data_IF_728993228298
#
_entry.id   IF_728993228298
#
_cell.length_a   1.000
_cell.length_b   1.000
_cell.length_c   1.000
_cell.angle_alpha   90.00
_cell.angle_beta   90.00
_cell.angle_gamma   90.00
#
_symmetry.space_group_name_H-M   'P 1'
#
loop_
_entity.id
_entity.type
_entity.pdbx_description
1 polymer ?
#
# COMPACT_ATOMS: atom_id res chain seq x y z
N UNK A 1 -39.20 -63.34 -16.21
CA UNK A 1 -39.19 -62.33 -14.90
C UNK A 1 -37.92 -61.90 -14.22
N UNK A 2 -37.64 -60.75 -15.28
CA UNK A 2 -36.10 -60.34 -15.10
C UNK A 2 -36.43 -59.17 -14.19
N UNK A 3 -36.17 -58.77 -12.70
CA UNK A 3 -36.07 -58.04 -12.07
C UNK A 3 -34.74 -56.96 -12.16
N UNK A 4 -35.16 -55.89 -13.12
CA UNK A 4 -34.09 -54.67 -12.53
C UNK A 4 -34.23 -53.54 -11.50
N UNK A 5 -33.15 -54.06 -10.82
CA UNK A 5 -32.58 -53.50 -9.92
C UNK A 5 -31.44 -53.50 -9.46
N UNK A 6 -30.96 -52.30 -9.91
CA UNK A 6 -29.83 -51.61 -9.28
C UNK A 6 -29.36 -50.22 -9.45
N UNK A 7 -30.22 -49.16 -10.31
CA UNK A 7 -29.83 -48.30 -10.36
C UNK A 7 -30.49 -47.13 -9.45
N UNK A 8 -30.86 -47.35 -8.19
CA UNK A 8 -30.90 -46.49 -7.01
C UNK A 8 -30.07 -46.27 -5.93
N UNK A 9 -29.35 -47.77 -5.86
CA UNK A 9 -28.08 -47.92 -5.52
C UNK A 9 -26.79 -47.21 -5.71
N UNK A 10 -26.35 -46.73 -7.35
CA UNK A 10 -25.17 -46.04 -7.51
C UNK A 10 -25.71 -44.80 -7.41
N UNK A 11 -27.15 -43.96 -7.83
CA UNK A 11 -27.22 -42.76 -7.47
C UNK A 11 -27.43 -42.47 -5.84
N UNK A 12 -27.52 -42.97 -4.81
CA UNK A 12 -27.26 -42.76 -3.50
C UNK A 12 -26.10 -42.46 -2.92
N UNK A 13 -25.14 -43.57 -3.24
CA UNK A 13 -23.54 -43.88 -2.75
C UNK A 13 -22.73 -42.28 -3.80
N UNK A 14 -23.30 -41.78 -4.90
CA UNK A 14 -22.89 -40.92 -5.26
C UNK A 14 -23.24 -39.30 -4.85
N UNK A 15 -24.57 -39.23 -4.16
CA UNK A 15 -24.49 -38.35 -3.52
C UNK A 15 -24.18 -38.10 -1.77
N UNK A 16 -23.66 -39.39 -1.12
CA UNK A 16 -23.33 -39.33 -0.32
C UNK A 16 -21.93 -39.40 -0.39
N UNK A 17 -21.41 -39.32 -1.61
CA UNK A 17 -19.48 -39.44 -1.66
C UNK A 17 -19.51 -37.67 -1.93
N UNK A 18 -20.45 -37.17 -2.79
CA UNK A 18 -20.62 -35.51 -2.97
C UNK A 18 -21.11 -34.68 -1.84
N UNK A 19 -21.88 -35.00 -0.80
CA UNK A 19 -21.94 -34.55 0.32
C UNK A 19 -20.69 -34.79 1.32
N UNK A 20 -19.67 -36.01 1.72
CA UNK A 20 -19.07 -36.47 2.07
C UNK A 20 -17.30 -35.20 1.69
N UNK A 21 -17.48 -35.11 0.44
CA UNK A 21 -16.41 -34.43 -0.40
C UNK A 21 -16.98 -32.73 -0.29
N UNK A 22 -18.58 -32.64 0.21
CA UNK A 22 -18.39 -31.12 0.42
C UNK A 22 -18.29 -30.80 1.98
N UNK A 23 -18.49 -31.37 2.94
CA UNK A 23 -17.88 -31.36 4.85
C UNK A 23 -16.94 -31.76 4.49
N UNK A 24 -16.41 -32.32 4.18
CA UNK A 24 -14.58 -32.76 3.93
C UNK A 24 -13.29 -31.77 3.63
N UNK A 25 -13.83 -31.82 2.11
CA UNK A 25 -13.08 -30.97 1.50
C UNK A 25 -13.17 -29.61 1.25
N UNK A 26 -14.27 -28.67 1.84
CA UNK A 26 -14.01 -27.41 1.68
C UNK A 26 -13.43 -26.70 2.86
N UNK A 27 -13.90 -27.63 4.11
CA UNK A 27 -12.63 -26.93 5.15
C UNK A 27 -11.26 -27.31 4.91
N UNK A 28 -10.55 -28.60 4.66
CA UNK A 28 -9.03 -28.83 4.08
C UNK A 28 -8.78 -28.17 3.20
N UNK A 29 -9.68 -27.50 2.13
CA UNK A 29 -9.55 -25.98 0.87
C UNK A 29 -9.05 -25.08 1.53
N UNK A 30 -9.59 -24.45 2.78
CA UNK A 30 -9.87 -23.32 3.87
C UNK A 30 -8.77 -23.57 4.58
N UNK A 31 -8.14 -24.58 5.24
CA UNK A 31 -7.03 -24.56 5.76
C UNK A 31 -5.76 -24.46 5.21
N UNK A 32 -5.89 -24.82 3.90
CA UNK A 32 -4.71 -24.72 2.83
C UNK A 32 -4.65 -23.59 2.55
N UNK A 33 -6.08 -22.88 1.90
CA UNK A 33 -5.55 -21.04 1.80
C UNK A 33 -5.18 -20.60 2.78
N UNK A 34 -5.71 -21.01 3.79
CA UNK A 34 -5.11 -19.93 5.14
C UNK A 34 -3.61 -20.49 5.48
N UNK A 35 -3.16 -21.97 5.42
CA UNK A 35 -2.17 -21.30 5.74
C UNK A 35 -0.99 -21.46 4.58
N UNK A 36 -1.15 -21.14 3.27
CA UNK A 36 -0.38 -20.46 2.44
C UNK A 36 -0.29 -18.79 2.72
N UNK A 37 -1.65 -18.67 2.94
CA UNK A 37 -1.79 -16.96 3.48
C UNK A 37 -1.01 -16.63 4.85
N UNK A 38 -1.39 -17.20 5.56
CA UNK A 38 -0.31 -17.00 6.56
C UNK A 38 1.57 -17.38 6.68
N UNK A 39 1.67 -18.44 5.53
CA UNK A 39 3.17 -17.71 5.16
C UNK A 39 3.35 -17.41 4.22
N UNK A 40 2.54 -16.34 3.25
CA UNK A 40 3.11 -15.48 2.71
C UNK A 40 3.03 -13.96 3.88
N UNK A 41 2.46 -13.78 4.27
CA UNK A 41 2.40 -13.16 5.57
C UNK A 41 3.61 -12.75 6.25
N UNK A 42 3.98 -14.22 6.50
CA UNK A 42 5.29 -13.63 7.64
C UNK A 42 6.43 -13.57 6.79
N UNK A 43 6.27 -14.05 5.29
CA UNK A 43 7.32 -13.62 4.61
C UNK A 43 7.73 -12.15 4.55
N UNK A 44 6.41 -11.48 3.88
CA UNK A 44 6.31 -10.95 3.60
C UNK A 44 6.62 -9.25 4.49
N UNK A 45 6.24 -9.53 6.06
CA UNK A 45 6.66 -9.06 7.64
C UNK A 45 7.90 -9.09 7.67
N UNK A 46 8.52 -10.12 7.49
CA UNK A 46 10.02 -10.21 7.13
C UNK A 46 10.89 -8.91 6.54
N UNK A 47 10.45 -8.98 4.98
CA UNK A 47 10.96 -8.20 4.30
C UNK A 47 10.52 -6.16 4.44
N UNK A 48 9.76 -6.42 5.35
CA UNK A 48 9.38 -5.07 6.00
C UNK A 48 10.24 -4.47 6.95
N UNK A 49 10.89 -5.66 7.85
CA UNK A 49 11.58 -5.65 8.96
C UNK A 49 12.72 -4.72 8.86
N UNK A 50 13.64 -4.87 8.29
CA UNK A 50 14.57 -4.20 7.45
C UNK A 50 14.93 -2.69 8.32
N UNK A 51 15.96 -2.37 8.76
CA UNK A 51 16.22 -1.24 8.80
C UNK A 51 17.52 -0.87 8.27
N UNK A 52 16.86 0.04 7.21
CA UNK A 52 18.06 0.89 6.18
C UNK A 52 18.47 2.43 6.46
N UNK A 53 18.05 2.87 7.84
CA UNK A 53 18.65 3.60 8.96
C UNK A 53 17.24 4.59 8.61
N UNK A 54 17.46 6.14 9.29
CA UNK A 54 16.31 6.64 10.03
C UNK A 54 16.41 7.77 8.93
N UNK A 55 15.09 8.42 8.48
CA UNK A 55 14.71 9.45 7.36
C UNK A 55 15.92 10.41 7.92
N UNK A 56 16.86 11.16 7.12
CA UNK A 56 17.50 12.30 7.53
C UNK A 56 16.26 13.50 7.64
N UNK A 57 16.82 14.07 8.63
CA UNK A 57 16.45 15.79 8.95
C UNK A 57 16.39 16.22 8.11
N UNK A 58 14.96 17.14 7.73
CA UNK A 58 14.89 17.82 6.71
C UNK A 58 13.66 18.87 7.10
N UNK A 59 13.67 20.52 6.74
CA UNK A 59 12.79 21.16 6.41
C UNK A 59 12.67 21.70 5.02
N UNK A 60 11.70 21.69 4.50
CA UNK A 60 10.98 22.05 3.53
C UNK A 60 9.94 23.00 3.06
N UNK A 61 9.78 24.12 1.80
CA UNK A 61 8.38 24.09 1.54
C UNK A 61 7.72 23.90 1.04
N UNK A 62 6.55 22.80 1.42
CA UNK A 62 5.71 22.74 0.03
C UNK A 62 4.98 23.82 -1.07
N UNK A 63 4.72 23.40 -2.31
CA UNK A 63 3.82 24.38 -2.94
C UNK A 63 2.86 25.58 -2.27
N UNK A 64 2.06 24.69 -1.23
CA UNK A 64 0.85 25.43 -0.85
C UNK A 64 2.12 26.21 0.40
N UNK A 65 3.08 26.42 0.60
CA UNK A 65 3.94 27.60 1.35
C UNK A 65 3.88 26.65 3.07
N UNK A 66 3.08 25.37 3.16
CA UNK A 66 3.31 24.78 4.40
C UNK A 66 4.67 24.24 4.47
N UNK A 67 5.05 24.02 5.87
CA UNK A 67 6.38 23.32 5.76
C UNK A 67 6.25 22.20 6.29
N UNK A 68 6.90 21.55 6.19
CA UNK A 68 7.21 19.50 6.32
C UNK A 68 8.58 19.55 6.85
N UNK A 69 8.44 18.88 7.84
CA UNK A 69 9.86 18.89 8.85
C UNK A 69 9.52 16.99 9.02
N UNK A 70 11.38 16.71 9.20
CA UNK A 70 11.21 14.78 9.29
C UNK A 70 10.39 14.89 10.58
N UNK A 71 10.60 15.79 11.64
CA UNK A 71 9.75 15.54 12.84
C UNK A 71 8.23 15.28 12.41
N UNK A 72 7.94 16.21 11.99
CA UNK A 72 6.27 16.30 11.25
C UNK A 72 5.79 15.19 10.80
N UNK A 73 6.60 14.20 9.90
CA UNK A 73 6.06 12.55 9.56
C UNK A 73 6.14 11.67 10.70
N UNK A 74 6.80 11.82 11.84
CA UNK A 74 6.75 10.57 12.85
C UNK A 74 5.62 10.51 13.07
N UNK A 75 4.66 9.49 13.82
CA UNK A 75 3.32 8.55 13.22
C UNK A 75 2.23 8.51 12.27
N UNK A 76 3.38 8.70 11.14
CA UNK A 76 2.23 8.09 9.78
C UNK A 76 3.73 7.40 8.94
N UNK A 77 3.06 6.66 8.65
CA UNK A 77 3.76 5.51 7.37
C UNK A 77 4.08 6.66 6.10
N UNK A 78 5.44 6.57 5.64
CA UNK A 78 5.63 7.81 4.45
C UNK A 78 5.93 7.11 3.28
N UNK A 79 5.49 7.63 2.07
CA UNK A 79 6.33 7.21 1.22
C UNK A 79 6.74 8.31 0.23
N UNK A 80 8.04 8.15 0.09
CA UNK A 80 9.30 9.17 -0.23
C UNK A 80 9.66 9.06 -1.82
N UNK A 81 9.67 10.00 -2.42
CA UNK A 81 10.05 9.62 -4.13
C UNK A 81 10.55 11.21 -4.55
N UNK A 82 11.65 10.91 -5.02
CA UNK A 82 12.43 12.26 -5.97
C UNK A 82 11.91 11.73 -7.42
N UNK A 83 11.73 13.14 -7.74
CA UNK A 83 11.81 13.35 -9.33
C UNK A 83 12.10 14.42 -10.27
N UNK A 84 12.87 13.58 -11.35
CA UNK A 84 13.64 14.58 -12.36
C UNK A 84 12.44 14.11 -13.41
N UNK A 85 13.13 14.88 -14.51
CA UNK A 85 12.74 15.17 -16.22
C UNK A 85 12.61 13.62 -16.56
N UNK A 86 13.46 12.89 -16.48
CA UNK A 86 13.50 11.35 -16.66
C UNK A 86 12.39 10.74 -16.11
N UNK A 87 12.37 10.85 -14.39
CA UNK A 87 11.42 9.67 -13.74
C UNK A 87 9.95 10.24 -13.13
N UNK A 88 9.71 11.66 -13.80
CA UNK A 88 8.30 12.09 -12.97
C UNK A 88 7.42 11.68 -13.60
N UNK A 89 7.27 10.94 -14.73
CA UNK A 89 6.24 10.19 -15.17
C UNK A 89 6.01 8.97 -15.09
N UNK A 90 6.88 8.14 -14.49
CA UNK A 90 6.83 7.22 -14.28
C UNK A 90 6.76 6.83 -12.45
N UNK A 91 7.47 8.18 -11.82
CA UNK A 91 6.45 8.35 -10.10
C UNK A 91 5.28 8.68 -10.24
N UNK A 92 5.07 9.47 -11.12
CA UNK A 92 3.34 10.07 -10.96
C UNK A 92 2.88 8.60 -11.51
N UNK A 93 2.65 7.98 -12.30
CA UNK A 93 1.83 7.07 -13.08
C UNK A 93 2.07 5.87 -11.46
N UNK A 94 2.73 5.69 -11.13
CA UNK A 94 2.79 4.72 -10.15
C UNK A 94 2.39 4.54 -8.76
N UNK A 95 2.59 5.92 -8.54
CA UNK A 95 1.74 6.74 -7.07
C UNK A 95 0.16 6.98 -7.41
N UNK A 96 0.24 7.96 -8.50
CA UNK A 96 -1.58 8.32 -8.42
C UNK A 96 -2.73 6.93 -8.36
N UNK A 97 -2.21 6.10 -9.00
CA UNK A 97 -3.45 4.75 -8.53
C UNK A 97 -3.15 4.25 -7.36
N UNK A 98 -2.27 4.39 -6.26
CA UNK A 98 -2.50 4.14 -4.69
C UNK A 98 -3.12 4.97 -4.33
N UNK A 99 -2.41 6.63 -4.69
CA UNK A 99 -3.33 7.67 -3.61
C UNK A 99 -4.71 7.66 -3.97
N UNK A 100 -5.21 7.45 -5.15
CA UNK A 100 -6.44 7.19 -5.64
C UNK A 100 -7.22 5.91 -4.85
N UNK A 101 -6.69 4.74 -4.63
CA UNK A 101 -7.49 3.70 -3.78
C UNK A 101 -8.20 4.20 -2.76
N UNK A 102 -9.44 4.20 -2.87
CA UNK A 102 -10.47 4.18 -1.94
C UNK A 102 -10.23 3.76 -0.57
N UNK A 103 -9.59 2.10 -0.19
CA UNK A 103 -9.20 1.58 0.85
C UNK A 103 -8.50 2.60 1.67
N UNK A 104 -7.01 2.80 0.92
CA UNK A 104 -6.37 4.14 1.82
C UNK A 104 -7.24 5.54 1.92
N UNK A 105 -7.54 5.87 1.19
CA UNK A 105 -8.40 7.02 1.70
C UNK A 105 -9.51 7.36 2.75
N UNK A 106 -10.36 6.45 2.85
CA UNK A 106 -11.54 6.02 4.07
C UNK A 106 -10.98 5.56 5.08
N UNK A 107 -10.18 4.50 4.97
CA UNK A 107 -9.29 3.91 6.54
C UNK A 107 -8.09 4.22 6.91
N UNK A 108 -7.65 5.08 6.35
CA UNK A 108 -6.04 5.25 6.91
C UNK A 108 -6.27 6.80 7.34
N UNK A 109 -5.41 6.61 8.48
CA UNK A 109 -4.94 8.29 9.21
C UNK A 109 -3.92 8.42 9.26
N UNK A 110 -3.05 7.30 8.71
CA UNK A 110 -1.79 8.08 8.87
C UNK A 110 -0.62 7.49 7.42
N UNK A 111 -1.06 7.17 6.50
CA UNK A 111 -0.73 7.25 5.41
C UNK A 111 -0.45 8.72 4.73
N UNK A 112 0.99 9.25 4.05
CA UNK A 112 1.37 9.61 3.70
C UNK A 112 2.30 10.22 2.20
N UNK A 113 2.26 10.63 1.19
CA UNK A 113 3.23 10.57 0.12
C UNK A 113 4.30 11.86 0.05
N UNK A 114 5.22 11.72 -0.03
CA UNK A 114 6.08 13.08 -0.05
C UNK A 114 6.89 12.85 -1.46
N UNK A 115 7.09 13.58 -2.35
CA UNK A 115 7.10 13.81 -3.49
C UNK A 115 8.32 14.85 -4.42
N UNK A 116 9.10 14.96 -3.81
CA UNK A 116 10.49 15.91 -4.17
C UNK A 116 11.08 16.18 -5.21
N UNK A 117 10.40 17.45 -6.09
CA UNK A 117 10.91 17.94 -7.47
C UNK A 117 11.82 18.15 -7.52
N UNK A 118 12.96 17.61 -8.03
CA UNK A 118 14.67 18.32 -7.96
C UNK A 118 14.74 19.21 -9.07
N UNK A 119 13.55 19.12 -9.82
CA UNK A 119 13.68 20.60 -11.70
C UNK A 119 12.91 21.52 -11.04
N UNK A 120 12.60 22.08 -10.00
CA UNK A 120 12.07 23.35 -9.49
C UNK A 120 10.94 23.61 -10.91
N UNK A 121 9.90 22.85 -11.75
CA UNK A 121 9.23 23.04 -12.63
C UNK A 121 7.54 23.79 -11.85
N UNK A 122 7.47 24.99 -11.76
CA UNK A 122 6.63 25.05 -11.23
C UNK A 122 5.30 24.82 -12.32
N UNK A 123 5.45 24.96 -13.75
CA UNK A 123 4.15 24.34 -14.63
C UNK A 123 3.83 23.27 -14.57
N UNK A 124 4.63 22.38 -14.02
CA UNK A 124 4.50 20.91 -14.17
C UNK A 124 3.78 20.72 -12.31
N UNK A 125 4.09 21.86 -11.38
CA UNK A 125 3.20 21.31 -10.34
C UNK A 125 2.23 21.93 -10.39
N UNK A 126 1.53 23.19 -11.37
CA UNK A 126 0.28 23.90 -11.10
C UNK A 126 -0.26 22.51 -11.73
N UNK A 127 0.25 22.43 -12.86
CA UNK A 127 -0.67 20.77 -13.66
C UNK A 127 -1.19 20.21 -13.05
N UNK A 128 -0.11 19.34 -12.54
CA UNK A 128 -0.46 18.08 -11.42
C UNK A 128 -1.14 18.28 -10.07
N UNK A 129 -1.17 19.66 -9.38
CA UNK A 129 -2.25 19.93 -7.99
C UNK A 129 -3.52 20.14 -8.45
N UNK A 130 -3.85 20.52 -10.13
CA UNK A 130 -5.15 20.66 -10.80
C UNK A 130 -5.51 19.78 -11.03
N UNK A 131 -5.21 18.38 -11.26
CA UNK A 131 -6.14 17.01 -11.40
C UNK A 131 -5.52 16.23 -9.87
N UNK A 132 -5.54 16.43 -9.14
CA UNK A 132 -5.82 15.93 -7.16
C UNK A 132 -7.05 16.61 -6.66
N UNK A 133 -7.81 16.13 -6.70
CA UNK A 133 -9.17 16.22 -5.79
C UNK A 133 -8.23 17.11 -3.91
N UNK A 134 -9.31 17.61 -3.34
CA UNK A 134 -9.11 17.98 -2.37
C UNK A 134 -8.25 17.37 -1.28
N UNK A 135 -9.09 15.43 -1.24
CA UNK A 135 -8.27 15.05 -0.09
C UNK A 135 -7.14 14.03 -0.94
N UNK A 136 -6.61 13.94 -2.15
CA UNK A 136 -5.37 13.52 -2.43
C UNK A 136 -4.60 14.24 -2.19
N UNK A 137 -4.69 15.84 -2.19
CA UNK A 137 -3.71 16.96 -2.24
C UNK A 137 -3.10 16.57 -0.55
N UNK A 138 -4.44 16.91 0.36
CA UNK A 138 -3.96 16.29 2.02
C UNK A 138 -2.73 14.64 2.23
N UNK A 139 -2.88 14.36 1.30
CA UNK A 139 -2.06 12.74 1.33
C UNK A 139 -1.12 12.95 0.52
N UNK A 140 -1.06 13.74 -0.20
CA UNK A 140 0.32 13.41 -1.16
C UNK A 140 0.99 15.25 -1.52
N UNK A 141 1.97 15.27 -0.58
CA UNK A 141 2.55 16.67 -0.76
C UNK A 141 3.93 16.42 -1.93
N UNK A 142 3.67 17.32 -2.65
CA UNK A 142 4.82 17.94 -3.98
C UNK A 142 5.66 18.80 -3.14
N UNK A 143 7.12 18.73 -3.16
CA UNK A 143 7.92 19.34 -2.01
C UNK A 143 9.15 20.12 -2.89
N UNK A 144 9.53 21.26 -3.04
CA UNK A 144 10.80 22.02 -3.72
C UNK A 144 12.01 21.34 -3.16
N UNK A 145 13.31 21.10 -3.65
CA UNK A 145 14.11 21.55 -3.00
C UNK A 145 14.40 19.83 -2.69
N UNK A 146 15.48 19.65 -1.52
CA UNK A 146 15.76 18.16 -1.42
C UNK A 146 16.97 17.46 -1.81
N UNK A 147 18.07 18.43 -2.97
CA UNK A 147 18.68 17.64 -3.61
C UNK A 147 19.64 16.85 -3.24
N UNK A 148 19.86 17.28 -2.03
CA UNK A 148 20.90 16.35 -1.28
C UNK A 148 20.18 14.80 -0.40
N UNK A 149 18.61 14.92 -0.37
CA UNK A 149 18.07 13.99 0.17
C UNK A 149 18.32 12.28 -0.27
N UNK A 150 18.46 12.20 -1.98
CA UNK A 150 18.66 11.42 -2.71
C UNK A 150 20.00 10.23 -2.09
N UNK A 151 20.90 11.17 -2.30
CA UNK A 151 22.34 11.05 -1.89
C UNK A 151 22.40 10.35 -0.09
N UNK A 152 21.85 11.29 0.83
CA UNK A 152 21.63 10.80 2.09
C UNK A 152 20.67 9.46 2.34
N UNK A 153 19.76 9.43 1.49
CA UNK A 153 18.85 8.00 1.53
C UNK A 153 19.34 6.85 1.17
N UNK A 154 20.88 6.72 0.69
CA UNK A 154 21.70 5.95 -0.44
C UNK A 154 20.65 5.45 -1.58
N UNK A 155 20.04 6.25 -2.30
CA UNK A 155 19.11 5.64 -3.37
C UNK A 155 19.72 6.33 -4.60
N UNK A 156 19.89 5.01 -5.37
CA UNK A 156 20.86 4.82 -6.65
C UNK A 156 20.32 5.40 -7.85
N UNK A 157 19.15 6.02 -8.11
CA UNK A 157 18.93 6.80 -9.50
C UNK A 157 17.54 7.39 -8.35
N UNK A 158 16.41 8.02 -9.39
CA UNK A 158 15.25 8.51 -9.11
C UNK A 158 13.92 8.14 -9.37
N UNK A 159 14.71 6.91 -9.74
CA UNK A 159 13.05 5.83 -10.26
C UNK A 159 13.31 5.05 -8.42
N UNK A 160 13.67 5.24 -7.92
CA UNK A 160 13.56 4.58 -6.00
C UNK A 160 12.86 5.60 -5.16
N UNK A 161 12.02 4.50 -4.64
CA UNK A 161 10.72 5.11 -4.20
C UNK A 161 11.36 4.36 -2.36
N UNK A 162 11.05 5.12 -1.65
CA UNK A 162 11.64 4.53 0.09
C UNK A 162 10.12 4.71 0.81
N UNK A 163 9.98 3.36 1.27
CA UNK A 163 8.96 2.87 2.40
C UNK A 163 9.34 3.78 4.04
N UNK A 164 8.51 4.19 4.30
CA UNK A 164 9.12 4.96 5.66
C UNK A 164 8.28 4.80 6.86
N UNK A 165 8.58 4.11 8.27
CA UNK A 165 7.57 3.28 8.84
C UNK A 165 7.36 4.67 10.11
N UNK A 166 6.07 4.69 10.64
CA UNK A 166 5.58 5.39 11.80
C UNK A 166 6.87 6.03 12.69
N UNK A 167 7.92 5.49 12.77
CA UNK A 167 8.85 5.49 13.53
C UNK A 167 9.75 6.40 12.71
N UNK A 168 10.02 6.85 11.60
CA UNK A 168 10.80 7.54 10.59
C UNK A 168 12.13 6.47 10.23
N UNK A 169 11.68 5.20 10.21
CA UNK A 169 12.87 4.37 9.95
C UNK A 169 12.75 3.76 8.65
N UNK A 170 13.33 4.20 7.58
CA UNK A 170 13.96 3.39 6.11
C UNK A 170 13.24 2.02 6.39
N UNK A 171 12.42 1.65 5.50
CA UNK A 171 11.94 -0.39 5.58
C UNK A 171 12.38 -0.55 4.20
N UNK A 172 12.33 0.01 3.35
CA UNK A 172 12.54 -0.79 2.04
C UNK A 172 12.83 0.25 0.85
N UNK A 173 13.46 -0.01 0.18
CA UNK A 173 13.66 0.87 -0.98
C UNK A 173 13.10 0.39 -2.45
N UNK A 174 12.78 0.71 -3.44
CA UNK A 174 11.88 0.16 -4.56
C UNK A 174 12.39 0.85 -5.92
N UNK A 175 13.06 -0.14 -7.08
CA UNK A 175 12.82 0.59 -7.83
C UNK A 175 11.92 0.76 -8.95
N UNK A 176 10.95 1.33 -9.23
CA UNK A 176 9.96 1.24 -9.71
C UNK A 176 9.99 0.69 -11.13
N UNK A 177 11.35 1.12 -11.76
CA UNK A 177 11.39 0.56 -13.32
C UNK A 177 10.82 -1.11 -13.26
N UNK A 178 11.18 -1.61 -11.95
CA UNK A 178 10.52 -3.55 -11.81
C UNK A 178 9.30 -3.32 -11.70
N UNK A 179 8.52 -4.08 -12.37
CA UNK A 179 7.51 -4.87 -12.12
C UNK A 179 7.20 -5.13 -10.80
N UNK A 180 8.19 -6.40 -10.30
CA UNK A 180 7.83 -6.74 -9.09
C UNK A 180 8.21 -5.84 -7.98
N UNK A 181 8.62 -4.81 -7.94
CA UNK A 181 9.25 -3.94 -7.09
C UNK A 181 7.36 -2.73 -6.75
N UNK A 182 7.24 -2.37 -8.03
CA UNK A 182 6.07 -1.99 -7.87
C UNK A 182 4.80 -2.57 -7.16
N UNK A 183 4.73 -3.80 -7.50
CA UNK A 183 3.77 -4.97 -6.82
C UNK A 183 4.05 -4.85 -5.05
N UNK A 184 5.62 -5.18 -4.99
CA UNK A 184 5.99 -5.03 -3.58
C UNK A 184 5.84 -3.71 -2.65
N UNK A 185 5.83 -2.63 -3.72
CA UNK A 185 5.05 -1.23 -2.80
C UNK A 185 3.53 -1.34 -2.39
N UNK A 186 3.29 -1.76 -3.51
CA UNK A 186 1.60 -2.05 -2.93
C UNK A 186 1.48 -2.72 -1.81
N UNK A 187 1.64 -3.79 -2.25
CA UNK A 187 1.52 -4.77 -0.91
C UNK A 187 1.89 -4.62 0.13
N UNK A 188 3.20 -3.71 0.70
CA UNK A 188 3.77 -3.53 1.80
C UNK A 188 3.38 -2.19 2.40
N UNK A 189 2.80 -1.05 1.58
CA UNK A 189 1.78 -0.06 2.37
C UNK A 189 0.78 -0.80 3.18
N UNK A 190 -0.36 -1.45 2.16
CA UNK A 190 -1.44 -2.18 2.71
C UNK A 190 -1.12 -3.14 3.72
N UNK A 191 -0.12 -3.78 4.61
CA UNK A 191 0.73 -4.45 5.77
C UNK A 191 1.14 -3.61 6.80
N UNK A 192 1.62 -2.40 6.39
CA UNK A 192 2.34 -1.65 7.47
C UNK A 192 1.39 -1.26 8.50
N UNK A 193 1.50 -1.18 9.60
CA UNK A 193 0.75 -0.67 10.76
C UNK A 193 0.14 0.82 10.53
N UNK A 194 -0.57 0.34 9.91
CA UNK A 194 -1.58 1.63 9.54
C UNK A 194 -2.63 2.10 10.32
N UNK A 195 -2.54 3.08 11.38
CA UNK A 195 -3.95 3.93 12.17
C UNK A 195 -5.59 3.69 11.50
N UNK A 196 -6.06 2.19 11.64
CA UNK A 196 -7.28 2.22 10.48
C UNK A 196 -8.31 3.58 11.80
N UNK A 197 -9.22 4.12 10.81
CA UNK A 197 -10.18 5.23 11.38
C UNK A 197 -10.80 4.49 12.10
N UNK A 198 -11.23 4.09 13.74
CA UNK A 198 -12.21 3.35 14.44
C UNK A 198 -13.38 3.85 13.63
N UNK A 199 -14.15 3.33 13.14
CA UNK A 199 -15.51 3.22 12.74
C UNK A 199 -15.98 3.53 14.13
N UNK A 200 -16.46 4.85 14.21
CA UNK A 200 -17.53 5.87 14.89
C UNK A 200 -19.07 4.64 14.31
N UNK A 201 -19.19 3.95 15.57
CA UNK A 201 -20.48 3.02 15.02
C UNK A 201 -21.31 3.88 15.19
N UNK A 202 -22.27 4.40 14.48
CA UNK A 202 -24.11 4.65 13.90
C UNK A 202 -24.44 3.86 14.94
N UNK A 203 -24.28 4.46 16.70
CA UNK A 203 -25.22 3.79 17.51
C UNK A 203 -25.93 5.00 18.33
N UNK A 204 -26.02 5.52 17.26
CA UNK A 204 -27.05 6.87 18.17
C UNK A 204 -28.55 6.78 17.22
N UNK A 205 -28.59 6.00 16.74
CA UNK A 205 -30.43 6.07 16.18
C UNK A 205 -30.85 4.39 16.03
N UNK A 206 -30.92 4.11 17.53
CA UNK A 206 -31.85 3.08 17.90
C UNK A 206 -32.18 3.27 19.15
N UNK A 207 -32.65 4.96 19.60
CA UNK A 207 -33.99 5.43 21.10
C UNK A 207 -34.60 6.80 20.07
N UNK A 208 -35.16 6.45 19.55
CA UNK A 208 -36.74 7.01 19.04
C UNK A 208 -37.66 6.93 18.87
#
# INVERSE_FOLDING_TARGET
MNQDIPKANKMRKFQIAVVVGLIVGFPLISILVNMKGAQNGKVFYSSIKNNLGQLPDFSVVGWNNDTITTKGLRGNVTVVSFTSNESRDEVMKTLKPIVKTEQFREEVDNLQFLTFDLTNDSVFHRQYLQNLNARDRELWHILRGGENLPSQLKMSNNFTIALVDTAGVIRRLYDIRQPADKKMLVEHIAIMPIKRKKNVEKKDQKNL
#
